data_IF_573219021354
#
_entry.id   IF_573219021354
#
_cell.length_a   1.000
_cell.length_b   1.000
_cell.length_c   1.000
_cell.angle_alpha   90.00
_cell.angle_beta   90.00
_cell.angle_gamma   90.00
#
_symmetry.space_group_name_H-M   'P 1'
#
loop_
_entity.id
_entity.type
_entity.pdbx_description
1 polymer ?
#
# COMPACT_ATOMS: atom_id res chain seq x y z
N UNK A 1 -4.53 -2.49 -15.15
CA UNK A 1 -3.25 -3.27 -14.83
C UNK A 1 -2.22 -1.85 -15.09
N UNK A 2 -1.07 -1.95 -14.43
CA UNK A 2 0.04 -1.32 -14.25
C UNK A 2 1.12 -2.06 -14.47
N UNK A 3 1.74 -0.95 -16.10
CA UNK A 3 3.35 -1.29 -16.29
C UNK A 3 4.10 -0.67 -15.93
N UNK A 4 5.26 -1.01 -15.73
CA UNK A 4 6.44 -0.56 -15.64
C UNK A 4 7.50 -1.22 -17.06
N UNK A 5 8.28 0.04 -17.42
CA UNK A 5 9.38 -0.33 -18.10
C UNK A 5 10.15 0.16 -18.00
N UNK A 6 11.35 -0.54 -17.87
CA UNK A 6 12.98 -0.32 -17.93
C UNK A 6 13.44 0.96 -16.89
N UNK A 7 12.82 1.23 -16.28
CA UNK A 7 12.73 2.66 -15.27
C UNK A 7 14.02 2.37 -14.37
N UNK A 8 14.42 3.65 -14.23
CA UNK A 8 15.95 4.02 -13.63
C UNK A 8 15.72 4.97 -12.64
N UNK A 9 16.63 4.68 -11.27
CA UNK A 9 15.95 6.13 -10.53
C UNK A 9 17.70 6.30 -9.99
N UNK A 10 18.17 7.07 -10.17
CA UNK A 10 19.38 8.09 -9.30
C UNK A 10 18.86 9.09 -8.96
N UNK A 11 20.48 9.22 -7.05
CA UNK A 11 19.85 10.37 -6.06
C UNK A 11 21.56 10.58 -6.21
N UNK A 12 21.74 12.03 -6.83
CA UNK A 12 23.20 12.66 -6.14
C UNK A 12 23.88 12.15 -7.15
N UNK A 13 23.84 11.55 -8.43
CA UNK A 13 25.13 10.58 -9.03
C UNK A 13 24.62 9.28 -9.40
N UNK A 14 24.38 8.96 -8.03
CA UNK A 14 24.29 7.80 -7.83
C UNK A 14 22.95 6.97 -8.35
N UNK A 15 23.54 5.89 -8.71
CA UNK A 15 22.01 4.75 -9.05
C UNK A 15 22.13 3.95 -7.74
N UNK A 16 20.38 4.45 -7.59
CA UNK A 16 19.44 3.09 -6.57
C UNK A 16 19.03 1.92 -7.56
N UNK A 17 18.80 2.48 -8.33
CA UNK A 17 18.30 0.71 -9.02
C UNK A 17 18.04 1.28 -10.74
N UNK A 18 18.48 0.38 -11.38
CA UNK A 18 18.58 0.40 -12.93
C UNK A 18 17.74 -0.58 -13.69
N UNK A 19 17.05 -0.49 -14.81
CA UNK A 19 16.42 -1.27 -15.49
C UNK A 19 15.53 -2.57 -14.64
N UNK A 20 14.83 -1.78 -13.94
CA UNK A 20 13.80 -2.53 -13.20
C UNK A 20 12.44 -2.20 -14.17
N UNK A 21 12.01 -3.93 -14.55
CA UNK A 21 10.75 -3.98 -15.36
C UNK A 21 9.95 -4.33 -14.69
N UNK A 22 7.97 -4.42 -14.74
CA UNK A 22 7.54 -5.35 -13.79
C UNK A 22 6.18 -4.61 -14.42
N UNK A 23 5.47 -5.92 -14.30
CA UNK A 23 3.65 -5.62 -14.30
C UNK A 23 2.70 -5.86 -13.00
N UNK A 24 1.61 -5.71 -12.95
CA UNK A 24 1.04 -5.79 -12.01
C UNK A 24 -0.77 -5.74 -12.60
N UNK A 25 -1.12 -6.95 -13.03
CA UNK A 25 -2.37 -7.73 -13.55
C UNK A 25 -3.45 -7.52 -12.24
N UNK A 26 -4.83 -7.29 -13.14
CA UNK A 26 -5.59 -7.99 -12.06
C UNK A 26 -5.79 -9.38 -11.20
N UNK A 27 -5.82 -9.75 -10.24
CA UNK A 27 -5.58 -10.87 -9.55
C UNK A 27 -4.07 -11.62 -9.34
N UNK A 28 -3.13 -10.29 -9.14
CA UNK A 28 -1.68 -10.73 -8.94
C UNK A 28 -1.55 -9.99 -7.95
N UNK A 29 -0.36 -10.60 -6.97
CA UNK A 29 0.41 -10.09 -5.98
C UNK A 29 1.80 -9.97 -6.39
N UNK A 30 2.74 -8.79 -6.86
CA UNK A 30 4.11 -8.70 -6.69
C UNK A 30 4.60 -8.15 -5.47
N UNK A 31 5.44 -9.12 -4.95
CA UNK A 31 6.65 -8.55 -3.53
C UNK A 31 7.38 -8.01 -4.19
N UNK A 32 8.36 -6.94 -3.77
CA UNK A 32 9.60 -6.84 -4.07
C UNK A 32 10.11 -7.26 -2.67
N UNK A 33 11.28 -7.68 -3.46
CA UNK A 33 12.58 -8.36 -2.21
C UNK A 33 13.49 -7.83 -2.42
N UNK A 34 14.87 -7.68 -1.36
CA UNK A 34 16.04 -7.14 -2.19
C UNK A 34 16.64 -6.77 -0.27
N UNK A 35 17.77 -6.45 -0.26
CA UNK A 35 18.77 -5.94 0.86
C UNK A 35 17.84 -4.38 1.81
N UNK A 36 18.41 -4.55 2.70
CA UNK A 36 17.63 -3.11 3.13
C UNK A 36 18.68 -2.30 2.49
N UNK A 37 17.70 -1.26 2.48
CA UNK A 37 18.54 0.03 1.47
C UNK A 37 18.85 -0.03 -0.05
N UNK A 38 18.15 -1.75 -0.46
CA UNK A 38 18.30 -1.76 -2.27
C UNK A 38 17.94 -0.96 -2.87
N UNK A 39 16.57 0.36 -2.11
CA UNK A 39 15.87 0.96 -2.89
C UNK A 39 14.59 0.50 -2.90
N UNK A 40 13.35 -0.14 -2.49
CA UNK A 40 12.68 -0.88 -1.87
C UNK A 40 11.33 0.28 -2.36
N UNK A 41 11.44 0.84 -1.20
CA UNK A 41 10.80 2.01 -1.11
C UNK A 41 10.83 3.04 -2.14
N UNK A 42 12.01 3.72 -2.59
CA UNK A 42 12.25 4.63 -3.45
C UNK A 42 11.65 4.07 -4.80
N UNK A 43 11.24 2.49 -5.17
CA UNK A 43 10.82 1.71 -6.41
C UNK A 43 9.66 2.08 -6.36
N UNK A 44 8.77 2.20 -5.00
CA UNK A 44 7.42 2.39 -4.79
C UNK A 44 6.78 3.86 -5.43
N UNK A 45 7.89 4.77 -4.53
CA UNK A 45 7.91 6.08 -4.39
C UNK A 45 8.24 6.59 -6.27
N UNK A 46 8.67 6.02 -6.83
CA UNK A 46 8.69 6.30 -8.11
C UNK A 46 7.75 5.57 -9.54
N UNK A 47 6.99 4.22 -8.64
CA UNK A 47 5.99 3.64 -9.55
C UNK A 47 4.49 4.82 -9.25
N UNK A 48 4.63 5.51 -8.31
CA UNK A 48 3.53 6.36 -7.75
C UNK A 48 3.82 7.33 -8.34
N UNK A 49 4.83 7.84 -9.14
CA UNK A 49 5.52 9.47 -9.73
C UNK A 49 5.01 10.10 -8.32
N UNK A 50 5.72 9.80 -7.00
CA UNK A 50 5.83 11.01 -6.23
C UNK A 50 7.31 11.26 -6.41
N UNK A 51 8.33 10.13 -7.29
CA UNK A 51 9.78 10.50 -7.52
C UNK A 51 9.41 10.25 -8.80
N UNK A 52 9.96 11.23 -9.51
CA UNK A 52 9.75 11.26 -11.02
C UNK A 52 11.40 10.20 -11.06
N UNK A 53 11.27 8.99 -12.44
CA UNK A 53 12.09 8.54 -13.19
C UNK A 53 13.32 8.98 -13.63
N UNK A 54 14.27 8.81 -13.52
CA UNK A 54 15.64 9.39 -14.70
C UNK A 54 15.36 8.59 -15.53
N UNK A 55 14.93 7.58 -16.14
CA UNK A 55 14.55 7.18 -17.17
C UNK A 55 13.34 6.09 -17.03
N UNK A 56 13.29 5.68 -18.45
CA UNK A 56 11.89 4.70 -18.54
C UNK A 56 10.85 5.26 -18.35
N UNK A 57 9.64 4.83 -18.95
CA UNK A 57 8.24 4.58 -18.31
C UNK A 57 7.44 4.12 -17.89
N UNK A 58 6.13 4.39 -17.24
CA UNK A 58 4.61 3.59 -16.52
C UNK A 58 3.71 4.09 -17.14
N UNK A 59 3.18 2.64 -16.99
CA UNK A 59 1.50 2.80 -17.92
C UNK A 59 0.76 2.24 -16.78
N UNK A 60 -0.43 3.44 -16.54
CA UNK A 60 -1.41 2.86 -15.96
C UNK A 60 -2.75 2.89 -17.12
N UNK A 61 -3.16 1.37 -16.95
CA UNK A 61 -4.70 1.34 -18.04
C UNK A 61 -4.03 1.62 -19.23
N UNK A 62 -3.16 1.01 -19.35
CA UNK A 62 -2.49 1.66 -21.40
C UNK A 62 -2.21 2.81 -21.56
N UNK A 63 -2.47 3.92 -20.85
CA UNK A 63 -2.03 5.23 -20.83
C UNK A 63 -0.71 5.57 -20.06
N UNK A 64 -0.11 6.37 -20.24
CA UNK A 64 1.59 7.28 -19.83
C UNK A 64 1.37 7.58 -18.50
N UNK A 65 1.47 7.25 -17.13
CA UNK A 65 1.01 7.63 -15.82
C UNK A 65 1.23 9.13 -15.96
N UNK A 66 2.27 9.78 -15.92
CA UNK A 66 1.73 11.14 -16.61
C UNK A 66 0.45 11.40 -16.68
N UNK A 67 -0.17 11.26 -17.86
CA UNK A 67 -1.42 11.90 -18.86
C UNK A 67 -2.47 11.27 -17.87
N UNK A 68 -1.95 10.28 -16.97
CA UNK A 68 -3.43 9.93 -16.28
C UNK A 68 -3.36 9.64 -14.66
N UNK A 69 -2.57 10.95 -14.39
CA UNK A 69 -2.37 10.39 -12.90
C UNK A 69 -3.53 10.33 -11.53
N UNK A 70 -5.06 11.23 -12.01
CA UNK A 70 -6.11 11.32 -11.56
C UNK A 70 -6.29 10.25 -11.14
N UNK A 71 -6.62 9.79 -12.57
CA UNK A 71 -6.83 8.27 -12.76
C UNK A 71 -6.07 7.29 -11.52
N UNK A 72 -5.10 7.01 -11.69
CA UNK A 72 -4.24 6.13 -10.81
C UNK A 72 -4.57 6.26 -9.67
N UNK A 73 -4.15 7.89 -9.14
CA UNK A 73 -4.87 7.82 -7.55
C UNK A 73 -6.26 7.52 -7.46
N UNK A 74 -6.88 7.94 -8.18
CA UNK A 74 -8.41 7.31 -7.72
C UNK A 74 -8.40 6.30 -7.92
N UNK A 75 -7.92 4.79 -8.02
CA UNK A 75 -8.02 3.74 -8.03
C UNK A 75 -6.61 2.71 -6.97
N UNK A 76 -5.77 3.62 -6.43
CA UNK A 76 -4.73 3.53 -5.59
C UNK A 76 -5.30 3.51 -4.86
N UNK A 77 -4.91 2.82 -3.31
CA UNK A 77 -4.57 3.06 -2.30
C UNK A 77 -2.81 2.64 -1.87
N UNK A 78 -2.56 3.90 -1.11
CA UNK A 78 -0.94 3.93 -1.03
C UNK A 78 -0.52 3.89 0.38
N UNK A 79 -0.05 3.24 0.76
CA UNK A 79 0.72 3.09 2.18
C UNK A 79 1.99 2.92 2.45
N UNK A 80 2.80 4.06 2.88
CA UNK A 80 4.40 3.71 3.12
C UNK A 80 4.45 3.85 4.43
N UNK A 81 5.53 3.35 4.59
CA UNK A 81 5.98 3.93 6.00
C UNK A 81 6.19 4.80 7.05
N UNK A 82 5.72 6.27 6.54
CA UNK A 82 5.40 7.20 7.32
C UNK A 82 3.45 7.11 7.24
N UNK A 83 3.34 6.96 8.29
CA UNK A 83 1.74 7.13 8.24
C UNK A 83 1.01 7.86 7.82
N UNK A 84 -0.07 8.36 7.13
CA UNK A 84 -0.90 9.21 6.45
C UNK A 84 -1.89 9.94 7.57
N UNK A 85 -2.14 8.99 8.35
CA UNK A 85 -3.12 9.59 9.80
C UNK A 85 -2.48 10.88 10.74
N UNK A 86 -3.62 11.64 10.31
CA UNK A 86 -3.12 12.93 11.39
C UNK A 86 -3.47 12.56 12.89
N UNK A 87 -2.13 12.98 13.12
CA UNK A 87 -2.47 12.45 15.10
C UNK A 87 -2.84 13.17 16.02
N UNK A 88 -3.00 14.01 15.29
CA UNK A 88 -4.28 15.42 16.43
C UNK A 88 -5.36 14.43 16.35
N UNK A 89 -5.82 13.98 15.75
CA UNK A 89 -7.14 13.52 15.20
C UNK A 89 -7.51 12.03 16.06
N UNK A 90 -8.72 11.45 16.52
CA UNK A 90 -8.58 10.34 17.02
C UNK A 90 -8.83 9.38 15.89
N UNK A 91 -8.96 7.98 16.17
CA UNK A 91 -9.10 6.84 15.24
C UNK A 91 -9.99 7.19 14.18
N UNK A 92 -11.57 7.50 15.01
CA UNK A 92 -12.88 7.53 14.24
C UNK A 92 -12.75 8.85 13.20
N UNK A 93 -12.18 9.70 13.72
CA UNK A 93 -12.09 10.66 12.89
C UNK A 93 -11.27 10.94 11.87
N UNK A 94 -9.61 9.99 11.76
CA UNK A 94 -9.35 9.75 10.30
C UNK A 94 -9.70 8.59 9.35
N UNK A 95 -10.85 7.84 10.09
CA UNK A 95 -11.27 6.69 9.08
C UNK A 95 -12.88 7.72 8.36
N UNK A 96 -12.73 8.89 9.28
CA UNK A 96 -14.43 9.24 8.51
C UNK A 96 -13.65 10.54 7.71
N UNK A 97 -12.39 10.68 7.63
CA UNK A 97 -11.88 11.98 6.77
C UNK A 97 -11.11 10.95 5.42
N UNK A 98 -10.84 9.57 5.46
CA UNK A 98 -10.84 8.46 4.43
C UNK A 98 -11.68 8.25 3.81
N UNK A 99 -12.80 8.02 4.56
CA UNK A 99 -14.30 7.73 4.00
C UNK A 99 -14.82 8.93 3.65
N UNK A 100 -14.40 9.58 3.57
CA UNK A 100 -15.33 10.99 2.81
C UNK A 100 -14.35 10.87 1.50
N UNK A 101 -13.06 10.85 1.46
CA UNK A 101 -12.22 11.47 -0.09
C UNK A 101 -12.37 10.35 -0.73
N UNK A 102 -12.65 8.74 -0.03
CA UNK A 102 -13.18 7.82 -1.22
C UNK A 102 -14.25 8.16 -1.40
N UNK A 103 -15.22 8.36 -1.12
CA UNK A 103 -16.46 7.89 -1.11
C UNK A 103 -16.85 6.87 -0.98
N UNK A 104 -16.84 6.68 0.22
CA UNK A 104 -16.89 5.30 0.63
C UNK A 104 -18.07 5.62 1.31
N UNK A 105 -19.08 3.80 1.51
CA UNK A 105 -20.43 3.80 1.80
C UNK A 105 -20.50 2.50 3.21
N UNK A 106 -19.41 2.86 3.38
CA UNK A 106 -18.80 1.76 5.07
C UNK A 106 -20.06 2.25 6.23
N UNK A 107 -20.92 1.56 6.45
CA UNK A 107 -21.57 2.24 7.51
C UNK A 107 -20.77 2.08 8.66
N UNK A 108 -21.12 2.46 10.30
CA UNK A 108 -20.48 2.88 11.06
C UNK A 108 -20.33 1.76 11.85
N UNK A 109 -21.51 0.77 11.62
CA UNK A 109 -21.28 -0.98 11.99
C UNK A 109 -20.36 -1.51 11.59
N UNK A 110 -19.84 -1.41 10.32
CA UNK A 110 -18.63 -1.90 9.30
C UNK A 110 -17.25 -1.31 9.94
N UNK A 111 -16.96 0.31 9.92
CA UNK A 111 -16.21 0.20 10.89
C UNK A 111 -15.58 -0.26 11.77
N UNK A 112 -16.56 0.06 13.31
CA UNK A 112 -16.23 -1.14 14.17
C UNK A 112 -15.80 -2.89 13.80
N UNK A 113 -16.67 -3.21 13.20
CA UNK A 113 -16.37 -4.34 12.99
C UNK A 113 -14.85 -4.78 12.03
N UNK A 114 -14.21 -3.89 11.72
CA UNK A 114 -13.02 -3.80 11.07
C UNK A 114 -12.08 -3.55 12.39
N UNK A 115 -12.42 -2.56 13.40
CA UNK A 115 -11.66 -2.24 13.82
C UNK A 115 -11.70 -3.92 15.41
N UNK A 116 -12.36 -4.16 15.07
CA UNK A 116 -12.62 -4.98 16.09
C UNK A 116 -11.46 -6.18 15.63
N UNK A 117 -11.81 -6.67 14.05
CA UNK A 117 -10.89 -7.53 13.78
C UNK A 117 -9.28 -7.39 13.95
N UNK A 118 -8.76 -6.08 14.03
CA UNK A 118 -7.59 -6.05 13.89
C UNK A 118 -7.36 -5.65 15.41
N UNK A 119 -8.27 -5.61 16.29
CA UNK A 119 -8.20 -5.91 17.86
C UNK A 119 -7.50 -3.93 18.14
N UNK A 120 -7.97 -3.12 17.76
CA UNK A 120 -7.70 -1.58 17.88
C UNK A 120 -9.60 -0.97 18.18
N UNK A 121 -10.27 -1.49 18.40
CA UNK A 121 -11.63 -0.43 18.28
C UNK A 121 -11.91 0.38 20.03
N UNK A 122 -10.74 -0.58 20.91
CA UNK A 122 -11.09 0.45 22.20
C UNK A 122 -10.29 1.55 22.13
N UNK A 123 -10.02 2.11 21.15
CA UNK A 123 -9.36 3.61 20.82
C UNK A 123 -9.91 4.26 19.58
N UNK A 124 -10.95 3.93 19.09
CA UNK A 124 -11.85 4.35 18.15
C UNK A 124 -11.50 5.76 18.68
N UNK A 125 -11.82 6.14 19.68
CA UNK A 125 -11.83 7.79 20.41
C UNK A 125 -10.53 8.39 20.68
N UNK A 126 -9.61 7.44 20.81
CA UNK A 126 -8.56 7.90 21.06
C UNK A 126 -7.43 8.70 20.27
N UNK A 127 -6.80 9.79 20.21
CA UNK A 127 -6.12 10.24 19.21
C UNK A 127 -4.71 9.46 18.88
N UNK A 128 -4.63 9.64 17.58
CA UNK A 128 -3.00 9.04 17.18
C UNK A 128 -2.21 8.99 17.67
N UNK A 129 -2.00 10.31 18.12
CA UNK A 129 -0.48 10.61 18.62
C UNK A 129 -0.36 9.45 20.06
N UNK A 130 -1.24 8.82 20.63
CA UNK A 130 -1.14 8.17 21.72
C UNK A 130 -0.94 6.71 21.80
N UNK A 131 -1.21 6.32 19.80
CA UNK A 131 -1.45 4.80 19.50
C UNK A 131 0.39 4.64 19.52
N UNK A 132 0.31 3.46 20.19
CA UNK A 132 1.70 2.25 19.19
C UNK A 132 2.04 2.40 18.02
N UNK A 133 3.11 1.91 17.47
CA UNK A 133 3.44 2.21 16.42
C UNK A 133 2.87 0.58 15.51
N UNK A 134 2.06 -0.40 16.08
CA UNK A 134 1.49 -1.33 15.38
C UNK A 134 0.13 -1.06 15.35
N UNK A 135 -0.73 0.08 16.70
CA UNK A 135 -1.88 0.63 15.97
C UNK A 135 -1.70 1.48 15.26
N UNK A 136 -0.87 1.81 15.01
CA UNK A 136 -1.09 3.12 13.89
C UNK A 136 -0.81 2.68 12.70
N UNK A 137 -0.56 1.45 12.42
CA UNK A 137 -0.12 0.58 11.51
C UNK A 137 -1.49 -0.31 11.21
N UNK A 138 -2.08 -0.53 11.99
CA UNK A 138 -3.70 -1.51 12.46
C UNK A 138 -4.67 -0.56 11.39
N UNK A 139 -4.60 1.04 12.10
CA UNK A 139 -5.23 2.21 11.56
C UNK A 139 -5.32 1.85 10.23
N UNK A 140 -3.64 2.66 9.49
CA UNK A 140 -3.23 2.47 8.22
C UNK A 140 -3.91 1.75 7.12
N UNK A 141 -3.63 0.31 7.59
CA UNK A 141 -4.35 -1.05 6.90
C UNK A 141 -5.85 -0.87 6.45
N UNK A 142 -6.41 -0.11 7.90
CA UNK A 142 -8.44 -0.46 7.68
C UNK A 142 -8.76 0.64 6.32
N UNK A 143 -7.80 1.27 5.41
CA UNK A 143 -7.84 2.02 4.46
C UNK A 143 -8.24 1.07 3.67
N UNK A 144 -7.28 0.33 3.42
CA UNK A 144 -7.37 -0.68 2.02
C UNK A 144 -8.99 -1.39 1.83
N UNK A 145 -9.77 -1.56 3.21
CA UNK A 145 -11.31 -1.84 3.03
C UNK A 145 -11.74 -0.41 2.92
N UNK A 146 -11.68 0.83 3.79
CA UNK A 146 -12.81 1.84 3.64
C UNK A 146 -12.56 2.52 2.36
N UNK A 147 -11.03 2.58 1.37
CA UNK A 147 -10.70 3.01 -0.12
C UNK A 147 -11.96 2.54 -0.91
N UNK A 148 -11.67 1.34 -0.87
CA UNK A 148 -11.89 0.04 -1.97
C UNK A 148 -11.04 0.33 -3.51
N UNK A 149 -10.31 0.51 -3.65
CA UNK A 149 -9.12 0.65 -4.37
C UNK A 149 -8.52 -0.45 -5.06
N UNK A 150 -8.58 -0.48 -6.48
CA UNK A 150 -8.41 -1.64 -7.11
C UNK A 150 -7.01 -1.86 -7.24
N UNK A 151 -6.14 -1.15 -7.02
CA UNK A 151 -4.41 -1.37 -6.72
C UNK A 151 -4.25 -0.89 -5.46
N UNK A 152 -3.76 -2.06 -5.28
CA UNK A 152 -2.66 -1.44 -3.33
C UNK A 152 -1.39 -1.14 -3.63
N UNK A 153 -0.73 -0.37 -3.26
CA UNK A 153 1.01 -0.20 -3.07
C UNK A 153 1.19 0.21 -1.57
N UNK A 154 2.09 -0.64 -0.96
CA UNK A 154 2.47 -1.20 0.55
C UNK A 154 3.78 -1.41 0.97
N UNK A 155 4.33 -0.15 1.03
CA UNK A 155 5.92 -0.43 1.93
C UNK A 155 5.65 -1.25 3.17
N UNK A 156 6.22 -2.19 3.74
CA UNK A 156 6.31 -2.77 4.56
C UNK A 156 5.18 -3.09 4.94
N UNK A 157 3.73 -3.36 5.11
CA UNK A 157 2.51 -3.58 5.70
C UNK A 157 2.59 -4.78 7.01
N UNK A 158 3.33 -5.55 7.37
CA UNK A 158 3.64 -6.45 8.37
C UNK A 158 4.79 -5.74 8.97
N UNK A 159 4.79 -4.69 9.11
CA UNK A 159 5.98 -4.19 10.03
C UNK A 159 5.20 -3.57 11.46
N UNK A 160 5.66 -4.19 12.90
CA UNK A 160 5.21 -4.08 13.82
C UNK A 160 3.77 -4.62 14.49
N UNK A 161 3.19 -5.99 13.18
CA UNK A 161 2.20 -6.14 13.47
C UNK A 161 2.35 -7.66 14.31
N UNK A 162 0.98 -8.36 15.39
CA UNK A 162 1.23 -9.65 15.76
C UNK A 162 1.30 -10.80 14.67
N UNK A 163 1.22 -11.89 14.70
CA UNK A 163 0.77 -13.43 14.19
C UNK A 163 -0.40 -12.95 13.45
N UNK A 164 -1.17 -12.90 14.47
CA UNK A 164 -3.09 -12.70 14.59
C UNK A 164 -3.27 -11.64 13.54
N UNK A 165 -2.67 -10.67 13.79
CA UNK A 165 -2.84 -9.63 12.69
C UNK A 165 -2.81 -9.87 11.33
N UNK A 166 -0.94 -10.42 10.93
CA UNK A 166 -0.52 -10.58 9.85
C UNK A 166 -1.65 -12.13 8.93
N UNK A 167 -1.88 -12.67 9.47
CA UNK A 167 -2.96 -13.71 9.00
C UNK A 167 -4.18 -12.46 8.90
N UNK A 168 -4.81 -12.25 9.42
CA UNK A 168 -6.24 -11.01 8.79
C UNK A 168 -5.60 -10.05 7.12
N UNK A 169 -4.44 -9.51 7.53
CA UNK A 169 -4.08 -9.30 6.30
C UNK A 169 -3.75 -9.67 5.34
N UNK A 170 -3.04 -10.81 5.39
CA UNK A 170 -3.12 -11.92 4.06
C UNK A 170 -4.29 -12.64 3.71
N UNK A 171 -5.22 -13.02 4.23
CA UNK A 171 -6.70 -13.09 4.19
C UNK A 171 -7.38 -11.70 3.26
N UNK A 172 -7.08 -10.78 3.58
CA UNK A 172 -7.58 -9.78 3.13
C UNK A 172 -7.13 -9.17 1.39
N UNK A 173 -5.68 -9.21 1.35
CA UNK A 173 -5.37 -9.86 0.29
C UNK A 173 -4.89 -10.59 -0.80
N UNK A 174 -6.00 -12.05 0.08
CA UNK A 174 -6.71 -13.01 -1.18
C UNK A 174 -7.76 -12.86 -1.31
N UNK A 175 -8.54 -11.91 -0.62
CA UNK A 175 -9.88 -11.45 -1.42
C UNK A 175 -9.87 -10.63 -2.24
N UNK A 176 -8.97 -9.61 -2.14
CA UNK A 176 -8.72 -8.51 -2.97
C UNK A 176 -8.25 -9.08 -4.41
N UNK A 177 -7.55 -10.11 -4.60
CA UNK A 177 -7.13 -10.15 -5.56
C UNK A 177 -8.48 -11.10 -6.36
N UNK A 178 -8.81 -11.79 -5.47
CA UNK A 178 -10.20 -12.57 -5.76
C UNK A 178 -11.01 -12.13 -6.37
N UNK A 179 -11.12 -10.46 -6.31
CA UNK A 179 -12.07 -9.69 -6.39
C UNK A 179 -11.31 -8.19 -7.78
N UNK A 180 -10.55 -9.02 -8.59
CA UNK A 180 -9.97 -8.80 -9.54
C UNK A 180 -9.00 -6.88 -9.38
N UNK A 181 -8.54 -7.36 -8.05
CA UNK A 181 -7.50 -6.24 -7.34
C UNK A 181 -5.74 -6.60 -7.64
N UNK A 182 -5.25 -5.73 -7.48
CA UNK A 182 -3.85 -5.28 -7.66
C UNK A 182 -3.27 -5.25 -6.63
N UNK A 183 -2.22 -5.63 -6.43
CA UNK A 183 -1.14 -5.65 -4.69
C UNK A 183 0.30 -5.65 -5.41
N UNK A 184 0.83 -4.49 -4.61
CA UNK A 184 2.32 -4.92 -5.11
C UNK A 184 2.85 -4.38 -3.54
N UNK A 185 3.83 -5.12 -3.03
CA UNK A 185 4.39 -4.62 -1.72
C UNK A 185 5.77 -4.77 -1.38
N UNK A 186 6.50 -4.39 -0.45
CA UNK A 186 7.46 -5.06 0.29
C UNK A 186 7.43 -5.55 1.41
N UNK A 187 8.53 -6.26 1.84
CA UNK A 187 8.44 -6.94 3.27
C UNK A 187 9.96 -7.27 3.59
N UNK A 188 10.78 -7.52 4.78
CA UNK A 188 11.32 -8.08 5.47
C UNK A 188 11.57 -9.11 5.46
N UNK A 189 9.99 -9.84 5.85
CA UNK A 189 9.66 -10.83 5.98
C UNK A 189 9.26 -11.87 4.88
N UNK A 190 9.16 -13.07 4.41
CA UNK A 190 8.30 -13.43 3.69
C UNK A 190 7.20 -13.45 3.75
N UNK A 191 6.19 -13.28 3.13
CA UNK A 191 5.05 -13.79 3.33
C UNK A 191 4.52 -14.66 3.04
N UNK A 192 3.54 -15.46 4.14
CA UNK A 192 2.87 -16.45 3.83
C UNK A 192 1.71 -16.21 2.69
N UNK A 193 1.94 -16.61 1.26
CA UNK A 193 0.97 -16.16 0.55
C UNK A 193 1.41 -17.20 -0.97
N UNK A 194 -0.04 -17.46 -1.14
CA UNK A 194 0.73 -18.44 -2.61
C UNK A 194 0.41 -17.30 -3.75
N UNK A 195 0.84 -17.70 -4.86
CA UNK A 195 0.79 -17.22 -6.23
C UNK A 195 1.84 -15.80 -6.25
N UNK A 196 2.44 -15.50 -5.52
CA UNK A 196 3.71 -14.43 -5.19
C UNK A 196 4.15 -14.53 -7.09
N UNK A 197 3.89 -13.26 -7.30
CA UNK A 197 5.00 -12.74 -8.48
C UNK A 197 6.24 -11.97 -7.56
N UNK A 198 7.35 -12.76 -7.48
CA UNK A 198 8.92 -12.49 -6.90
C UNK A 198 9.71 -11.56 -7.72
N UNK A 199 9.72 -10.57 -6.91
CA UNK A 199 10.68 -9.55 -8.17
C UNK A 199 12.40 -9.10 -7.01
N UNK A 200 12.96 -9.35 -7.01
CA UNK A 200 14.32 -8.93 -6.71
C UNK A 200 14.65 -7.63 -7.00
N UNK A 201 15.24 -6.67 -6.26
CA UNK A 201 15.76 -5.31 -6.12
C UNK A 201 17.21 -5.18 -5.88
N UNK A 202 18.34 -6.12 -6.20
CA UNK A 202 19.63 -6.01 -5.78
C UNK A 202 20.36 -5.02 -6.47
#
# INVERSE_FOLDING_TARGET
MLLVNNIQFNRNEKIIFNNISLSVAPNKIVYLTGKNGSGKTTLLKTITNILEPSDGEIFWMGKHLKKNILSFYKNSTLIFDKPSSELKMTVLENINFWKRIASSNISYEGILKLLTILNIDEYINTKVIYLSFGEIKKLELTRLIIEQKKLWILDEPYSGLDSKSITIINDTFIDHISNQGMIIFTSHQEPDLRNLEKISID
#
